data_IF_519806903329
#
_entry.id   IF_519806903329
#
_cell.length_a   1.000
_cell.length_b   1.000
_cell.length_c   1.000
_cell.angle_alpha   90.00
_cell.angle_beta   90.00
_cell.angle_gamma   90.00
#
_symmetry.space_group_name_H-M   'P 1'
#
loop_
_entity.id
_entity.type
_entity.pdbx_description
1 polymer ?
#
# COMPACT_ATOMS: atom_id res chain seq x y z
N UNK A 1 12.44 8.26 -23.95
CA UNK A 1 11.90 9.67 -23.08
C UNK A 1 11.01 9.64 -22.09
N UNK A 2 10.91 8.99 -20.73
CA UNK A 2 9.77 8.50 -20.00
C UNK A 2 9.94 9.17 -18.40
N UNK A 3 10.81 10.72 -18.87
CA UNK A 3 10.72 11.65 -17.69
C UNK A 3 10.02 11.87 -17.18
N UNK A 4 8.34 11.47 -17.06
CA UNK A 4 7.58 12.00 -16.42
C UNK A 4 6.69 10.79 -16.47
N UNK A 5 6.56 10.09 -16.62
CA UNK A 5 6.00 8.35 -15.83
C UNK A 5 5.59 8.62 -14.62
N UNK A 6 4.13 8.47 -14.51
CA UNK A 6 4.08 8.18 -13.06
C UNK A 6 3.56 6.88 -12.51
N UNK A 7 4.41 6.05 -11.85
CA UNK A 7 3.95 4.24 -11.56
C UNK A 7 3.92 4.52 -10.05
N UNK A 8 2.91 3.68 -9.63
CA UNK A 8 2.51 3.12 -8.02
C UNK A 8 2.56 1.86 -7.67
N UNK A 9 3.44 1.74 -6.63
CA UNK A 9 3.02 0.62 -6.47
C UNK A 9 2.02 0.36 -4.98
N UNK A 10 1.38 -0.48 -4.28
CA UNK A 10 0.82 -1.08 -3.33
C UNK A 10 1.01 -2.30 -2.78
N UNK A 11 1.66 -2.63 -1.33
CA UNK A 11 1.76 -3.48 -0.69
C UNK A 11 0.88 -3.49 0.93
N UNK A 12 0.41 -4.93 1.46
CA UNK A 12 0.05 -4.73 2.71
C UNK A 12 1.14 -5.62 3.36
N UNK A 13 1.40 -5.53 4.80
CA UNK A 13 1.61 -7.01 5.82
C UNK A 13 0.16 -7.12 6.36
N UNK A 14 0.08 -8.34 5.72
CA UNK A 14 -0.67 -8.98 6.75
C UNK A 14 -0.79 -9.14 8.83
N UNK A 15 -1.72 -8.89 8.74
CA UNK A 15 -1.73 -8.96 10.55
C UNK A 15 -0.59 -8.16 11.12
N UNK A 16 0.26 -7.39 10.37
CA UNK A 16 1.33 -6.38 11.42
C UNK A 16 1.34 -5.80 12.54
N UNK A 17 0.21 -5.72 13.21
CA UNK A 17 -0.20 -5.06 14.02
C UNK A 17 -0.91 -5.76 15.19
N UNK A 18 0.13 -6.48 16.28
CA UNK A 18 0.17 -7.47 17.27
C UNK A 18 -1.03 -6.95 18.38
N UNK A 19 -1.61 -5.84 18.27
CA UNK A 19 -2.32 -5.58 19.34
C UNK A 19 -3.47 -5.43 18.72
N UNK A 20 -3.90 -5.81 17.07
CA UNK A 20 -5.10 -5.17 16.59
C UNK A 20 -5.62 -6.31 15.10
N UNK A 21 -4.34 -6.81 15.17
CA UNK A 21 -4.33 -7.92 14.22
C UNK A 21 -4.36 -7.18 13.15
N UNK A 22 -4.64 -6.34 13.13
CA UNK A 22 -5.00 -5.10 11.39
C UNK A 22 -3.43 -5.37 10.83
N UNK A 23 -3.82 -5.32 9.38
CA UNK A 23 -2.69 -4.94 8.04
C UNK A 23 -2.51 -3.83 8.03
N UNK A 24 -1.10 -3.43 7.72
CA UNK A 24 -0.62 -2.34 7.14
C UNK A 24 -0.30 -2.24 5.91
N UNK A 25 -1.30 -1.06 5.28
CA UNK A 25 -1.17 -0.80 3.69
C UNK A 25 0.70 0.23 3.66
N UNK A 26 1.09 -0.14 2.51
CA UNK A 26 2.24 0.34 1.92
C UNK A 26 1.73 0.88 0.51
N UNK A 27 2.24 2.26 0.42
CA UNK A 27 2.23 2.67 -1.37
C UNK A 27 3.26 3.80 -1.76
N UNK A 28 4.01 3.73 -2.68
CA UNK A 28 4.82 4.36 -3.08
C UNK A 28 4.75 4.84 -4.58
N UNK A 29 4.93 5.89 -5.10
CA UNK A 29 4.60 6.98 -6.19
C UNK A 29 5.49 7.51 -6.76
N UNK A 30 6.18 7.29 -8.05
CA UNK A 30 7.25 7.13 -8.50
C UNK A 30 7.34 8.01 -9.48
N UNK A 31 8.20 9.14 -10.17
CA UNK A 31 8.01 9.98 -11.38
C UNK A 31 8.98 9.81 -12.27
N UNK A 32 9.13 9.06 -12.87
CA UNK A 32 10.26 8.57 -13.94
C UNK A 32 10.99 7.07 -12.65
N UNK A 33 12.13 7.37 -12.78
CA UNK A 33 12.80 6.91 -11.60
C UNK A 33 13.04 7.34 -10.10
N UNK A 34 11.74 8.11 -10.06
CA UNK A 34 12.32 9.19 -8.48
C UNK A 34 11.15 9.20 -7.92
N UNK A 35 11.43 8.51 -6.66
CA UNK A 35 10.63 8.06 -6.05
C UNK A 35 9.71 9.75 -5.46
N UNK A 36 8.68 10.04 -5.50
CA UNK A 36 7.60 11.47 -5.13
C UNK A 36 6.91 11.10 -4.28
N UNK A 37 6.50 10.41 -3.42
CA UNK A 37 5.43 10.41 -2.54
C UNK A 37 5.53 8.41 -2.00
N UNK A 38 5.16 8.39 -0.69
CA UNK A 38 5.01 7.37 -0.15
C UNK A 38 4.11 7.06 0.98
N UNK A 39 3.30 6.34 1.30
CA UNK A 39 2.67 5.91 2.76
C UNK A 39 2.72 5.04 3.85
N UNK A 40 2.49 5.10 4.53
CA UNK A 40 2.38 3.59 5.10
C UNK A 40 1.15 3.99 6.10
N UNK A 41 0.03 3.29 6.19
CA UNK A 41 -1.41 3.47 7.17
C UNK A 41 -1.85 1.97 7.16
N UNK A 42 -1.86 1.77 8.84
CA UNK A 42 -2.77 1.08 9.37
C UNK A 42 -4.20 0.51 9.16
N UNK A 43 -4.81 -0.37 8.06
CA UNK A 43 -6.01 -0.79 7.73
C UNK A 43 -6.84 -0.62 8.97
N UNK A 44 -8.23 -0.18 8.19
CA UNK A 44 -9.34 0.15 9.43
C UNK A 44 -9.73 -1.10 9.84
N UNK A 45 -9.91 -2.62 8.78
CA UNK A 45 -10.43 -3.50 8.92
C UNK A 45 -9.32 -3.84 8.96
N UNK A 46 -9.74 -5.47 10.00
CA UNK A 46 -8.48 -6.91 10.05
C UNK A 46 -9.24 -7.84 8.26
N UNK A 47 -7.89 -7.91 7.80
CA UNK A 47 -8.06 -8.34 6.68
C UNK A 47 -8.05 -10.14 7.16
N UNK A 48 -8.20 -11.19 6.37
CA UNK A 48 -8.83 -12.77 7.12
C UNK A 48 -7.53 -13.64 6.07
N UNK A 49 -7.06 -12.47 4.97
CA UNK A 49 -5.68 -13.14 4.06
C UNK A 49 -4.42 -12.14 4.08
N UNK A 50 -3.26 -12.70 3.56
CA UNK A 50 -2.62 -11.83 2.98
C UNK A 50 -3.37 -11.17 1.06
N UNK A 51 -4.11 -11.96 0.69
CA UNK A 51 -4.51 -11.75 -0.46
C UNK A 51 -5.54 -10.52 0.07
N UNK A 52 -6.19 -10.56 0.58
CA UNK A 52 -7.65 -9.64 1.31
C UNK A 52 -6.65 -8.01 1.46
N UNK A 53 -5.66 -8.59 2.51
CA UNK A 53 -4.74 -7.10 2.66
C UNK A 53 -4.66 -6.46 1.49
N UNK A 54 -3.50 -6.76 0.66
CA UNK A 54 -3.21 -6.78 -0.53
C UNK A 54 -4.60 -6.15 -1.60
N UNK A 55 -5.37 -6.55 -1.39
CA UNK A 55 -6.68 -6.08 -2.29
C UNK A 55 -7.22 -5.03 -1.50
N UNK A 56 -7.50 -4.64 -0.09
CA UNK A 56 -7.25 -3.33 0.54
C UNK A 56 -6.75 -2.26 0.84
N UNK A 57 -5.02 -2.53 0.26
CA UNK A 57 -4.37 -1.63 0.15
C UNK A 57 -3.83 -1.02 -1.52
N UNK A 58 -4.47 -2.02 -2.35
CA UNK A 58 -4.80 -1.74 -3.78
C UNK A 58 -6.12 -0.64 -3.72
N UNK A 59 -7.13 -1.44 -2.96
CA UNK A 59 -7.77 -0.10 -3.35
C UNK A 59 -7.84 1.08 -2.81
N UNK A 60 -7.35 1.39 -1.39
CA UNK A 60 -6.66 2.47 -0.96
C UNK A 60 -6.12 3.37 -1.64
N UNK A 61 -4.94 2.42 -2.39
CA UNK A 61 -4.07 3.69 -3.31
C UNK A 61 -4.71 4.28 -4.77
N UNK A 62 -5.16 3.67 -5.11
CA UNK A 62 -6.45 4.55 -6.32
C UNK A 62 -7.30 5.98 -5.81
N UNK A 63 -7.39 5.91 -4.48
CA UNK A 63 -8.25 7.13 -3.95
C UNK A 63 -7.50 8.49 -3.93
#
# INVERSE_FOLDING_TARGET
>A
DFGFELTGFSNADYAGCKDTFKSTSGGAQFLGEKLVSWSSKKQDCTALSTAEAEYVSLSACYA
#
